data_IF_530327752693
#
_entry.id   IF_530327752693
#
_cell.length_a   1.000
_cell.length_b   1.000
_cell.length_c   1.000
_cell.angle_alpha   90.00
_cell.angle_beta   90.00
_cell.angle_gamma   90.00
#
_symmetry.space_group_name_H-M   'P 1'
#
loop_
_entity.id
_entity.type
_entity.pdbx_description
1 polymer ?
#
# COMPACT_ATOMS: atom_id res chain seq x y z
N UNK A 1 -32.56 -4.18 -18.48
CA UNK A 1 -31.22 -3.34 -18.65
C UNK A 1 -30.74 -2.89 -17.78
N UNK A 2 -30.75 -1.41 -18.29
CA UNK A 2 -30.09 -0.44 -16.95
C UNK A 2 -30.72 -0.38 -15.39
N UNK A 3 -31.83 -0.48 -15.39
CA UNK A 3 -32.66 -0.32 -14.47
C UNK A 3 -32.62 -1.46 -13.44
N UNK A 4 -32.51 -2.85 -14.53
CA UNK A 4 -32.42 -4.14 -13.66
C UNK A 4 -30.80 -4.25 -12.93
N UNK A 5 -29.74 -3.54 -14.13
CA UNK A 5 -28.29 -3.37 -13.32
C UNK A 5 -28.44 -2.75 -12.01
N UNK A 6 -28.92 -1.48 -12.52
CA UNK A 6 -29.19 -0.61 -10.61
C UNK A 6 -29.69 -1.40 -9.73
N UNK A 7 -30.63 -1.94 -9.87
CA UNK A 7 -31.15 -2.97 -9.19
C UNK A 7 -30.59 -3.93 -8.21
N UNK A 8 -29.58 -4.75 -9.27
CA UNK A 8 -28.68 -5.85 -9.05
C UNK A 8 -27.51 -5.08 -8.49
N UNK A 9 -26.21 -3.82 -8.40
CA UNK A 9 -25.40 -3.55 -7.87
C UNK A 9 -26.11 -2.80 -6.51
N UNK A 10 -27.26 -2.15 -6.76
CA UNK A 10 -27.64 -1.52 -5.11
C UNK A 10 -28.23 -2.98 -4.15
N UNK A 11 -28.16 -3.86 -4.59
CA UNK A 11 -28.57 -5.07 -3.90
C UNK A 11 -27.31 -5.37 -3.03
N UNK A 12 -27.47 -5.67 -2.00
CA UNK A 12 -26.54 -6.00 -0.64
C UNK A 12 -25.25 -5.02 -0.52
N UNK A 13 -24.28 -5.45 -0.30
CA UNK A 13 -22.97 -4.90 -0.31
C UNK A 13 -22.11 -5.30 -1.47
N UNK A 14 -22.66 -5.05 -2.37
CA UNK A 14 -21.40 -5.12 -3.79
C UNK A 14 -21.09 -3.85 -4.12
N UNK A 15 -21.75 -2.86 -3.32
CA UNK A 15 -20.96 -1.26 -3.71
C UNK A 15 -19.79 -1.19 -3.39
N UNK A 16 -19.83 -1.55 -1.62
CA UNK A 16 -18.05 -1.59 -0.65
C UNK A 16 -17.42 -2.48 -1.19
N UNK A 17 -18.31 -3.50 -1.43
CA UNK A 17 -16.89 -4.71 -1.97
C UNK A 17 -16.10 -4.15 -3.34
N UNK A 18 -16.75 -3.34 -4.26
CA UNK A 18 -16.62 -2.81 -5.47
C UNK A 18 -15.34 -2.17 -5.40
N UNK A 19 -15.77 -1.46 -3.80
CA UNK A 19 -14.71 -0.08 -3.87
C UNK A 19 -13.84 -0.38 -3.35
N UNK A 20 -13.59 -1.36 -1.97
CA UNK A 20 -12.70 -2.17 -1.56
C UNK A 20 -11.66 -3.25 -2.38
N UNK A 21 -12.12 -3.68 -3.26
CA UNK A 21 -11.30 -4.10 -4.71
C UNK A 21 -10.50 -2.93 -5.10
N UNK A 22 -11.30 -2.53 -5.86
CA UNK A 22 -10.67 -0.75 -6.10
C UNK A 22 -9.35 -0.26 -5.96
N UNK A 23 -9.66 -0.06 -4.76
CA UNK A 23 -8.80 0.99 -3.45
C UNK A 23 -7.84 -0.21 -3.17
N UNK A 24 -7.52 -1.44 -3.30
CA UNK A 24 -6.68 -2.80 -2.95
C UNK A 24 -5.74 -2.42 -4.52
N UNK A 25 -6.37 -2.57 -5.57
CA UNK A 25 -5.37 -2.43 -6.86
C UNK A 25 -4.91 -1.46 -6.87
N UNK A 26 -5.21 -0.43 -6.92
CA UNK A 26 -4.41 1.01 -6.83
C UNK A 26 -3.67 1.58 -6.26
N UNK A 27 -3.37 0.75 -4.56
CA UNK A 27 -3.31 1.12 -3.46
C UNK A 27 -1.86 0.57 -3.21
N UNK A 28 -1.47 -0.59 -3.86
CA UNK A 28 0.16 -0.72 -4.33
C UNK A 28 0.89 0.02 -5.02
N UNK A 29 0.38 0.67 -5.91
CA UNK A 29 1.13 1.35 -6.91
C UNK A 29 1.80 2.40 -6.36
N UNK A 30 0.74 2.94 -5.56
CA UNK A 30 1.15 4.37 -4.92
C UNK A 30 1.75 4.18 -4.45
N UNK A 31 2.00 3.61 -2.83
CA UNK A 31 3.61 3.07 -2.29
C UNK A 31 4.40 3.04 -2.84
N UNK A 32 4.29 2.13 -4.05
CA UNK A 32 5.82 1.91 -4.64
C UNK A 32 6.44 3.16 -4.73
N UNK A 33 5.36 3.74 -5.66
CA UNK A 33 6.00 5.37 -6.35
C UNK A 33 6.59 5.98 -5.23
N UNK A 34 6.11 6.23 -4.33
CA UNK A 34 6.04 6.91 -2.61
C UNK A 34 8.04 6.10 -2.39
N UNK A 35 8.23 5.17 -2.55
CA UNK A 35 9.21 4.13 -2.25
C UNK A 35 10.42 4.48 -2.94
N UNK A 36 9.95 4.31 -4.41
CA UNK A 36 11.24 4.44 -5.35
C UNK A 36 11.42 5.62 -5.18
N UNK A 37 10.60 6.66 -5.50
CA UNK A 37 10.94 8.04 -6.02
C UNK A 37 11.01 8.72 -5.32
N UNK A 38 10.81 8.81 -3.82
CA UNK A 38 11.51 9.60 -2.21
C UNK A 38 12.28 8.83 -1.80
N UNK A 39 12.16 7.15 -0.65
CA UNK A 39 12.61 6.45 0.08
C UNK A 39 14.33 6.15 -0.88
N UNK A 40 14.18 5.50 -2.03
CA UNK A 40 15.57 4.80 -2.75
C UNK A 40 16.40 6.10 -3.43
N UNK A 41 15.75 7.14 -3.39
CA UNK A 41 16.58 8.47 -3.98
C UNK A 41 17.11 8.97 -2.69
N UNK A 42 16.83 8.87 -1.41
CA UNK A 42 16.97 9.49 -0.15
C UNK A 42 18.39 8.53 0.47
N UNK A 43 17.72 7.36 0.14
CA UNK A 43 18.72 6.35 0.33
C UNK A 43 20.19 5.90 -0.62
N UNK A 44 19.79 6.62 -1.50
CA UNK A 44 21.14 7.06 -2.78
C UNK A 44 21.60 8.02 -2.36
N UNK A 45 20.86 9.25 -1.92
CA UNK A 45 21.68 10.33 -1.81
C UNK A 45 22.85 10.17 -0.34
N UNK A 46 22.55 9.21 0.50
CA UNK A 46 23.13 9.04 2.14
C UNK A 46 24.10 7.79 1.16
N UNK A 47 24.29 6.80 0.93
CA UNK A 47 24.78 5.27 0.68
C UNK A 47 25.71 5.39 -0.72
N UNK A 48 25.28 6.72 -1.52
CA UNK A 48 25.71 7.01 -2.89
C UNK A 48 25.11 5.82 -4.12
N UNK A 49 24.87 4.47 -3.73
CA UNK A 49 23.66 3.56 -4.34
C UNK A 49 22.33 3.84 -3.73
N UNK A 50 21.05 3.61 -4.65
CA UNK A 50 20.00 3.38 -4.69
C UNK A 50 19.23 1.88 -4.24
N UNK A 51 20.03 1.02 -4.46
CA UNK A 51 19.73 -0.49 -4.49
C UNK A 51 21.14 -1.04 -4.00
N UNK A 52 20.82 -2.56 -3.70
CA UNK A 52 22.34 -3.48 -3.55
C UNK A 52 22.10 -4.65 -5.16
N UNK A 53 21.79 -4.15 -5.93
CA UNK A 53 21.14 -5.10 -7.39
C UNK A 53 22.65 -5.89 -7.29
N UNK A 54 23.65 -4.55 -7.58
CA UNK A 54 24.96 -5.16 -7.86
C UNK A 54 26.00 -6.14 -7.14
N UNK A 55 25.03 -6.06 -6.04
CA UNK A 55 26.05 -6.54 -4.85
C UNK A 55 26.40 -8.25 -4.81
N UNK A 56 26.91 -9.36 -4.41
CA UNK A 56 27.09 -10.04 -4.64
C UNK A 56 26.66 -10.90 -6.04
N UNK A 57 26.43 -10.69 -7.28
CA UNK A 57 26.55 -11.51 -8.45
C UNK A 57 27.59 -11.88 -8.72
N UNK A 58 27.32 -13.49 -8.95
CA UNK A 58 27.77 -14.43 -8.69
C UNK A 58 27.73 -15.18 -10.60
N UNK A 59 29.08 -15.05 -11.57
CA UNK A 59 29.23 -15.29 -12.48
C UNK A 59 28.65 -17.11 -12.73
N UNK A 60 27.55 -17.62 -13.21
CA UNK A 60 27.23 -19.23 -13.12
C UNK A 60 27.40 -19.68 -14.29
N UNK A 61 27.61 -18.85 -15.65
CA UNK A 61 28.11 -18.96 -17.11
C UNK A 61 28.63 -18.12 -17.86
N UNK A 62 29.81 -18.41 -18.37
CA UNK A 62 30.37 -17.85 -19.42
C UNK A 62 29.80 -18.19 -20.25
N UNK A 63 28.55 -17.52 -21.01
CA UNK A 63 27.74 -17.74 -22.41
C UNK A 63 28.69 -17.28 -23.29
N UNK A 64 29.45 -18.04 -24.07
CA UNK A 64 30.12 -17.27 -25.15
C UNK A 64 29.44 -16.76 -26.57
N UNK A 65 28.02 -16.47 -25.81
CA UNK A 65 27.45 -15.96 -27.23
C UNK A 65 26.67 -14.48 -27.30
N UNK A 66 26.48 -14.19 -28.45
CA UNK A 66 26.00 -12.97 -28.35
C UNK A 66 24.87 -12.71 -28.07
N UNK A 67 24.10 -11.16 -27.49
CA UNK A 67 23.05 -11.14 -26.73
C UNK A 67 21.66 -11.39 -27.42
N UNK A 68 20.93 -12.17 -27.24
CA UNK A 68 19.56 -12.56 -28.04
C UNK A 68 18.75 -11.90 -27.51
N UNK A 69 18.02 -11.67 -28.34
CA UNK A 69 16.24 -11.38 -27.80
C UNK A 69 15.29 -11.69 -28.12
N UNK A 70 14.62 -12.21 -26.74
CA UNK A 70 13.47 -13.09 -26.08
C UNK A 70 12.57 -12.70 -27.71
N UNK A 71 11.74 -13.19 -27.99
CA UNK A 71 10.72 -13.42 -29.14
C UNK A 71 9.91 -13.04 -28.56
N UNK A 72 9.14 -13.64 -27.41
CA UNK A 72 8.16 -13.07 -27.13
C UNK A 72 8.15 -11.97 -25.65
N UNK A 73 9.22 -11.70 -25.61
CA UNK A 73 8.78 -10.39 -23.87
C UNK A 73 9.68 -9.55 -24.68
N UNK A 74 10.77 -9.61 -25.40
CA UNK A 74 11.41 -8.23 -26.55
C UNK A 74 12.55 -8.14 -25.26
N UNK A 75 12.79 -8.95 -24.20
CA UNK A 75 14.14 -8.44 -23.36
C UNK A 75 15.49 -9.29 -23.85
N UNK A 76 16.18 -8.27 -23.81
CA UNK A 76 17.57 -9.16 -23.43
C UNK A 76 17.67 -10.77 -23.13
N UNK A 77 18.23 -11.24 -23.63
CA UNK A 77 18.45 -12.49 -23.07
C UNK A 77 20.45 -12.65 -23.22
N UNK A 78 20.74 -12.11 -21.57
CA UNK A 78 22.21 -12.20 -21.55
C UNK A 78 22.73 -13.61 -21.44
N UNK A 79 23.66 -14.18 -23.09
CA UNK A 79 23.91 -15.22 -22.40
C UNK A 79 24.97 -15.61 -21.53
N UNK A 80 25.28 -14.97 -20.10
CA UNK A 80 25.88 -14.32 -19.04
C UNK A 80 24.74 -15.05 -18.03
N UNK A 81 25.02 -16.26 -17.47
CA UNK A 81 23.82 -16.49 -16.46
C UNK A 81 24.55 -16.17 -14.85
N UNK A 82 23.91 -14.79 -14.12
CA UNK A 82 24.01 -14.58 -13.16
C UNK A 82 23.12 -15.17 -12.05
N UNK A 83 23.74 -15.17 -10.68
CA UNK A 83 23.41 -15.53 -9.49
C UNK A 83 22.73 -13.84 -9.19
N UNK A 84 21.64 -13.14 -8.87
CA UNK A 84 21.72 -12.30 -8.66
C UNK A 84 21.31 -12.08 -7.04
N UNK A 85 22.40 -12.48 -5.81
CA UNK A 85 21.98 -12.07 -4.93
C UNK A 85 21.26 -10.72 -4.33
N UNK A 86 22.01 -10.10 -4.84
CA UNK A 86 21.64 -8.30 -4.78
C UNK A 86 20.46 -8.26 -4.89
N UNK A 87 19.98 -8.47 -5.46
CA UNK A 87 18.29 -8.14 -6.34
C UNK A 87 17.33 -9.19 -4.86
N UNK A 88 17.51 -10.16 -4.26
CA UNK A 88 16.95 -10.46 -3.37
C UNK A 88 17.32 -9.89 -2.31
N UNK A 89 18.27 -9.29 -1.47
CA UNK A 89 18.11 -7.99 -1.02
C UNK A 89 17.98 -6.91 -0.86
N UNK A 90 18.11 -6.58 -2.09
CA UNK A 90 17.09 -4.77 -2.26
C UNK A 90 15.63 -5.43 -2.19
N UNK A 91 15.26 -6.46 -3.29
CA UNK A 91 13.70 -6.83 -2.37
C UNK A 91 13.25 -7.23 -1.10
N UNK A 92 14.15 -7.65 -0.26
CA UNK A 92 14.00 -7.55 1.32
C UNK A 92 14.07 -6.73 1.94
N UNK A 93 15.03 -5.41 1.77
CA UNK A 93 14.88 -3.96 2.08
C UNK A 93 13.78 -3.41 1.56
N UNK A 94 13.44 -3.46 0.58
CA UNK A 94 12.42 -2.93 -0.44
C UNK A 94 10.91 -3.22 1.00
N UNK A 95 10.93 -4.28 0.79
CA UNK A 95 9.97 -5.05 1.77
C UNK A 95 9.87 -4.25 2.69
N UNK A 96 11.21 -4.17 3.70
CA UNK A 96 10.92 -4.08 5.08
C UNK A 96 10.36 -2.40 5.47
N UNK A 97 11.16 -1.50 3.90
CA UNK A 97 10.44 -0.02 4.13
C UNK A 97 8.91 0.31 3.78
N UNK A 98 8.68 -0.61 2.57
CA UNK A 98 7.15 -0.87 2.15
C UNK A 98 6.41 -0.81 3.44
N UNK A 99 6.78 -1.55 4.05
CA UNK A 99 6.00 -2.11 4.97
C UNK A 99 6.20 -0.91 6.54
N UNK A 100 7.29 -0.26 6.67
CA UNK A 100 7.39 0.94 7.29
C UNK A 100 6.69 1.60 7.20
N UNK A 101 6.41 2.02 5.67
CA UNK A 101 5.73 3.60 5.53
C UNK A 101 4.40 3.27 5.26
N UNK A 102 3.88 1.89 4.88
CA UNK A 102 2.27 1.40 5.28
C UNK A 102 2.22 2.01 6.69
N UNK A 103 3.08 1.21 7.73
CA UNK A 103 2.43 1.77 9.21
C UNK A 103 2.75 2.97 9.07
N UNK A 104 3.56 4.06 8.98
CA UNK A 104 2.91 5.59 8.73
C UNK A 104 1.52 5.93 8.50
N UNK A 105 1.79 5.94 7.58
CA UNK A 105 0.22 6.33 6.64
C UNK A 105 -1.04 5.60 8.07
N UNK A 106 -0.95 4.48 8.27
CA UNK A 106 -2.23 4.04 9.21
C UNK A 106 -1.64 4.61 10.20
N UNK A 107 -1.03 5.25 10.70
CA UNK A 107 -0.67 5.74 12.05
C UNK A 107 -1.14 7.31 12.19
N UNK A 108 -0.80 7.94 11.15
CA UNK A 108 -1.13 9.16 10.90
C UNK A 108 -2.72 9.19 10.38
N UNK A 109 -3.29 8.11 9.81
CA UNK A 109 -4.96 8.20 9.72
C UNK A 109 -5.04 7.87 11.15
N UNK A 110 -4.95 6.66 11.68
CA UNK A 110 -5.44 6.13 13.27
C UNK A 110 -5.42 7.74 14.49
N UNK A 111 -3.96 8.84 14.39
CA UNK A 111 -3.86 9.75 14.87
C UNK A 111 -5.19 11.19 14.78
N UNK A 112 -5.32 11.29 13.26
CA UNK A 112 -6.27 11.85 12.80
C UNK A 112 -8.06 11.65 13.46
N UNK A 113 -8.37 10.35 13.49
CA UNK A 113 -9.31 10.08 13.68
C UNK A 113 -9.75 9.76 14.66
N UNK A 114 -8.39 9.49 15.94
CA UNK A 114 -8.66 9.81 17.12
C UNK A 114 -9.09 11.38 17.94
N UNK A 115 -8.89 12.13 16.73
CA UNK A 115 -8.66 13.79 17.35
C UNK A 115 -10.01 13.78 16.95
N UNK A 116 -10.70 13.67 16.10
CA UNK A 116 -12.33 13.76 15.22
C UNK A 116 -13.11 13.38 16.14
N UNK A 117 -12.73 12.25 17.04
CA UNK A 117 -13.35 11.51 18.30
C UNK A 117 -14.11 11.97 19.53
N UNK A 118 -12.78 12.81 19.70
CA UNK A 118 -12.70 13.75 20.52
C UNK A 118 -13.29 15.23 20.83
N UNK A 119 -13.18 15.88 19.42
CA UNK A 119 -13.86 16.86 18.85
C UNK A 119 -15.47 16.43 18.81
N UNK A 120 -15.83 15.72 18.31
CA UNK A 120 -17.07 15.32 17.71
C UNK A 120 -18.13 14.49 18.85
N UNK A 121 -17.85 14.23 19.91
CA UNK A 121 -18.79 13.39 20.84
C UNK A 121 -19.67 14.86 21.62
N UNK A 122 -20.70 15.27 20.86
CA UNK A 122 -21.63 15.67 21.45
C UNK A 122 -22.42 14.48 22.34
N UNK A 123 -23.07 15.17 23.50
CA UNK A 123 -23.68 14.01 24.19
C UNK A 123 -23.92 12.89 23.55
N UNK A 124 -23.77 11.61 23.93
CA UNK A 124 -23.85 10.41 23.13
C UNK A 124 -25.44 10.25 23.67
N UNK A 125 -26.02 9.74 22.60
CA UNK A 125 -27.57 9.32 22.88
C UNK A 125 -28.14 9.09 24.12
N UNK A 126 -26.81 8.14 25.02
CA UNK A 126 -27.80 7.87 26.18
C UNK A 126 -27.39 8.52 27.17
N UNK A 127 -26.36 9.74 26.54
CA UNK A 127 -25.82 10.70 27.86
C UNK A 127 -27.33 12.28 27.93
N UNK A 128 -27.73 11.53 26.70
CA UNK A 128 -29.06 12.52 26.30
C UNK A 128 -30.06 11.99 26.86
N UNK A 129 -30.32 10.76 26.65
CA UNK A 129 -31.55 10.23 27.58
C UNK A 129 -31.18 9.98 28.69
N UNK A 130 -30.14 10.04 29.50
CA UNK A 130 -29.85 9.91 31.47
C UNK A 130 -30.40 11.77 31.34
N UNK A 131 -30.04 12.68 30.49
CA UNK A 131 -29.97 13.88 31.26
C UNK A 131 -31.80 14.40 31.16
N UNK A 132 -32.44 13.83 29.92
CA UNK A 132 -33.95 13.60 29.70
C UNK A 132 -34.90 12.83 30.55
N UNK A 133 -34.36 11.65 31.13
CA UNK A 133 -34.54 11.10 32.35
C UNK A 133 -34.29 11.72 33.55
N UNK A 134 -33.17 12.72 34.04
CA UNK A 134 -32.92 13.26 35.37
C UNK A 134 -33.96 14.93 35.15
N UNK A 135 -34.33 15.42 33.87
CA UNK A 135 -35.21 16.40 34.06
C UNK A 135 -36.90 16.19 34.06
N UNK A 136 -36.95 14.68 33.86
CA UNK A 136 -38.47 14.34 33.66
C UNK A 136 -38.79 14.27 35.49
N UNK A 137 -37.49 13.85 36.39
CA UNK A 137 -37.68 13.41 37.91
C UNK A 137 -37.81 14.64 38.45
N UNK A 138 -37.26 15.55 37.85
CA UNK A 138 -37.10 16.89 38.29
C UNK A 138 -38.31 17.32 38.27
N UNK A 139 -39.07 17.49 37.27
CA UNK A 139 -40.41 18.37 36.89
C UNK A 139 -41.24 17.44 37.57
N UNK A 140 -41.90 16.11 38.12
CA UNK A 140 -42.41 15.67 38.47
C UNK A 140 -42.77 15.46 40.37
#
# INVERSE_FOLDING_TARGET
MLQEFKDFITKGNLIDLAIAVVLATFFAPVITAIVDGVILNLVAAIFGKPNFDEVARIKISDGDGDISIDPDTGLPIDPATYLEFGKVITALITFVIVGFVCFLIVKAYNKMVKEEEEEESGPSEVDLLTEIRDQLKANN
#
